data_IF_309970827156
#
_entry.id   IF_309970827156
#
_cell.length_a   1.000
_cell.length_b   1.000
_cell.length_c   1.000
_cell.angle_alpha   90.00
_cell.angle_beta   90.00
_cell.angle_gamma   90.00
#
_symmetry.space_group_name_H-M   'P 1'
#
loop_
_entity.id
_entity.type
_entity.pdbx_description
1 polymer ?
#
# COMPACT_ATOMS: atom_id res chain seq x y z
N UNK A 1 10.76 17.14 9.67
CA UNK A 1 9.89 17.25 8.63
C UNK A 1 7.84 16.99 9.03
N UNK A 2 7.04 17.42 8.12
CA UNK A 2 5.94 17.09 7.34
C UNK A 2 5.84 15.60 6.31
N UNK A 3 4.56 14.70 6.97
CA UNK A 3 4.60 14.58 5.55
C UNK A 3 3.22 14.87 4.50
N UNK A 4 2.97 15.77 4.88
CA UNK A 4 1.39 16.70 4.27
C UNK A 4 1.72 18.07 4.72
N UNK A 5 1.44 19.36 3.72
CA UNK A 5 1.55 20.60 3.39
C UNK A 5 0.39 20.84 4.44
N UNK A 6 0.06 22.34 4.90
CA UNK A 6 -0.86 22.26 6.00
C UNK A 6 -2.08 22.79 4.96
N UNK A 7 -3.41 22.29 5.55
CA UNK A 7 -4.71 21.52 4.96
C UNK A 7 -4.79 20.29 4.48
N UNK A 8 -3.27 19.54 4.56
CA UNK A 8 -3.78 18.00 4.35
C UNK A 8 -3.77 17.16 5.33
N UNK A 9 -4.35 16.03 5.21
CA UNK A 9 -4.97 14.80 6.45
C UNK A 9 -4.19 13.81 6.20
N UNK A 10 -3.73 13.43 7.20
CA UNK A 10 -2.83 11.74 7.29
C UNK A 10 -4.36 10.82 7.88
N UNK A 11 -4.72 9.58 6.89
CA UNK A 11 -5.91 8.84 7.86
C UNK A 11 -4.45 7.44 7.77
N UNK A 12 -4.44 6.95 8.91
CA UNK A 12 -3.01 5.74 9.47
C UNK A 12 -4.56 4.65 9.83
N UNK A 13 -3.43 3.02 9.30
CA UNK A 13 -4.42 2.38 9.73
C UNK A 13 -3.39 0.95 10.28
N UNK A 14 -3.87 0.71 11.16
CA UNK A 14 -3.26 -0.16 12.38
C UNK A 14 -3.69 -1.54 12.76
N UNK A 15 -3.34 -2.47 12.64
CA UNK A 15 -4.32 -4.15 12.70
C UNK A 15 -4.00 -4.39 14.43
N UNK A 16 -2.68 -4.20 15.08
CA UNK A 16 -2.48 -4.11 16.46
C UNK A 16 -3.10 -3.49 17.22
N UNK A 17 -4.09 -3.92 18.14
CA UNK A 17 -4.49 -2.76 19.10
C UNK A 17 -3.75 -1.61 19.87
N UNK A 18 -2.72 -2.41 20.59
CA UNK A 18 -1.75 -1.79 21.22
C UNK A 18 -0.54 -0.75 20.38
N UNK A 19 -0.32 -0.85 19.17
CA UNK A 19 0.43 -0.14 18.17
C UNK A 19 -0.53 0.84 17.82
N UNK A 20 -1.66 0.40 17.63
CA UNK A 20 -2.85 1.65 17.53
C UNK A 20 -2.69 2.50 18.07
N UNK A 21 -2.93 2.00 19.86
CA UNK A 21 -2.95 2.93 20.79
C UNK A 21 -1.50 3.27 21.19
N UNK A 22 -0.45 3.43 20.78
CA UNK A 22 0.62 3.91 20.99
C UNK A 22 0.60 4.87 19.52
N UNK A 23 0.44 4.85 18.50
CA UNK A 23 0.26 5.30 17.38
C UNK A 23 -0.70 6.80 18.30
N UNK A 24 -1.61 6.87 18.45
CA UNK A 24 -2.70 7.64 19.01
C UNK A 24 -1.75 8.59 19.88
N UNK A 25 -1.81 7.96 20.75
CA UNK A 25 -0.68 8.67 22.06
C UNK A 25 0.35 9.83 21.17
N UNK A 26 1.08 9.41 20.48
CA UNK A 26 2.54 9.81 19.90
C UNK A 26 2.20 10.98 19.17
N UNK A 27 0.98 10.36 18.39
CA UNK A 27 0.57 11.62 17.18
C UNK A 27 -0.41 12.79 17.54
N UNK A 28 -0.86 12.62 18.97
CA UNK A 28 -2.10 13.41 19.40
C UNK A 28 -1.90 14.64 19.17
N UNK A 29 -0.54 15.43 19.16
CA UNK A 29 -0.67 16.68 18.73
C UNK A 29 -0.78 17.21 17.13
N UNK A 30 -1.00 16.23 16.81
CA UNK A 30 -1.38 16.45 15.16
C UNK A 30 -2.89 16.30 15.12
N UNK A 31 -3.47 17.69 14.65
CA UNK A 31 -5.04 17.06 15.28
C UNK A 31 -5.53 16.75 13.59
N UNK A 32 -4.56 16.82 12.28
CA UNK A 32 -4.80 16.50 10.97
C UNK A 32 -4.12 14.95 10.54
N UNK A 33 -4.37 13.90 11.90
CA UNK A 33 -3.98 12.85 12.02
C UNK A 33 -4.81 12.01 12.73
N UNK A 34 -5.63 11.19 11.84
CA UNK A 34 -6.44 10.26 11.81
C UNK A 34 -5.91 8.55 12.46
N UNK A 35 -5.92 7.77 13.24
CA UNK A 35 -5.19 6.95 13.38
C UNK A 35 -6.87 5.68 14.05
N UNK A 36 -6.98 4.41 12.73
CA UNK A 36 -7.68 4.11 12.56
C UNK A 36 -7.05 2.89 13.11
N UNK A 37 -7.92 1.63 14.50
CA UNK A 37 -7.66 0.43 14.55
C UNK A 37 -8.15 -0.71 14.02
N UNK A 38 -8.04 -1.24 12.60
CA UNK A 38 -8.69 -1.72 11.83
C UNK A 38 -7.37 -2.32 10.92
N UNK A 39 -7.83 -3.34 9.88
CA UNK A 39 -7.47 -4.29 8.88
C UNK A 39 -7.56 -3.36 7.73
N UNK A 40 -6.79 -2.45 7.35
CA UNK A 40 -6.52 -2.54 5.98
C UNK A 40 -7.14 -3.05 4.51
N UNK A 41 -6.38 -4.09 4.99
CA UNK A 41 -7.01 -5.17 3.78
C UNK A 41 -8.71 -5.70 3.39
N UNK A 42 -9.33 -5.47 4.73
CA UNK A 42 -10.56 -5.61 4.85
C UNK A 42 -11.87 -4.55 4.60
N UNK A 43 -10.99 -3.30 5.75
CA UNK A 43 -11.69 -1.95 5.80
C UNK A 43 -11.46 -1.15 4.64
N UNK A 44 -12.77 -0.24 4.64
CA UNK A 44 -12.93 0.60 3.63
C UNK A 44 -11.70 1.74 3.48
N UNK A 45 -10.94 2.35 2.83
CA UNK A 45 -9.82 2.98 2.78
C UNK A 45 -10.59 4.62 2.03
N UNK A 46 -10.27 5.87 2.77
CA UNK A 46 -11.09 7.37 2.25
C UNK A 46 -9.86 7.43 1.07
N UNK A 47 -10.99 8.28 0.02
CA UNK A 47 -10.05 8.54 -1.22
C UNK A 47 -8.90 9.42 -0.70
N UNK A 48 -8.30 8.95 -1.59
CA UNK A 48 -6.30 9.86 -1.21
C UNK A 48 -5.70 9.83 -2.43
N UNK A 49 -4.59 10.91 -1.98
CA UNK A 49 -3.58 11.27 -2.80
C UNK A 49 -2.80 10.66 -3.31
N UNK A 50 -2.23 10.18 -1.94
CA UNK A 50 -1.21 9.24 -1.51
C UNK A 50 -1.86 7.90 -0.90
N UNK A 51 -1.52 6.75 -0.90
CA UNK A 51 -1.03 5.61 -0.15
C UNK A 51 0.11 5.05 -0.05
N UNK A 52 0.89 5.11 1.39
CA UNK A 52 1.86 4.61 1.54
C UNK A 52 1.47 3.49 2.62
N UNK A 53 1.90 2.15 2.61
CA UNK A 53 2.01 1.02 3.10
C UNK A 53 3.27 0.72 3.47
N UNK A 54 3.40 0.23 4.93
CA UNK A 54 4.56 -0.64 5.72
C UNK A 54 4.30 -1.79 6.06
N UNK A 55 3.89 -2.78 4.88
CA UNK A 55 3.99 -4.04 5.19
C UNK A 55 4.16 -4.96 3.55
N UNK A 56 4.49 -5.94 3.51
CA UNK A 56 5.18 -6.66 2.09
C UNK A 56 3.66 -7.55 1.79
N UNK A 57 3.35 -7.00 0.74
CA UNK A 57 2.20 -8.13 -0.12
C UNK A 57 2.36 -8.77 -1.52
N UNK A 58 2.02 -9.84 -1.72
CA UNK A 58 1.81 -10.53 -2.88
C UNK A 58 1.33 -9.47 -4.20
N UNK A 59 -0.19 -8.93 -3.87
CA UNK A 59 -0.17 -8.00 -4.70
C UNK A 59 -1.37 -7.26 -3.72
N UNK A 60 -1.08 -6.14 -4.12
CA UNK A 60 -2.41 -5.22 -3.12
C UNK A 60 -3.85 -5.35 -3.41
N UNK A 61 -4.65 -5.08 -2.59
CA UNK A 61 -5.64 -5.47 -3.00
C UNK A 61 -6.56 -4.40 -4.05
N UNK A 62 -7.67 -4.85 -4.21
CA UNK A 62 -8.20 -3.89 -5.14
C UNK A 62 -8.43 -2.98 -4.78
N UNK A 63 -9.11 -2.90 -3.58
CA UNK A 63 -9.59 -1.57 -2.57
C UNK A 63 -8.76 -0.52 -2.67
N UNK A 64 -7.46 -0.64 -2.39
CA UNK A 64 -6.29 0.23 -2.35
C UNK A 64 -6.17 0.65 -3.08
N UNK A 65 -5.88 -0.26 -4.62
CA UNK A 65 -6.04 1.15 -5.54
C UNK A 65 -7.76 1.89 -6.44
N UNK A 66 -8.72 1.25 -5.79
CA UNK A 66 -9.74 2.21 -5.88
C UNK A 66 -9.93 3.46 -5.05
N UNK A 67 -9.36 2.87 -3.83
CA UNK A 67 -8.75 4.09 -3.13
C UNK A 67 -7.93 5.69 -3.80
N UNK A 68 -7.28 5.14 -4.67
CA UNK A 68 -6.63 6.36 -5.28
C UNK A 68 -7.20 7.25 -6.11
N UNK A 69 -7.32 8.88 -5.83
CA UNK A 69 -7.82 9.88 -6.62
C UNK A 69 -7.03 9.88 -7.95
N UNK A 70 -7.53 10.58 -8.84
CA UNK A 70 -7.13 10.37 -10.44
C UNK A 70 -6.20 11.13 -9.87
N UNK A 71 -4.62 10.48 -11.00
CA UNK A 71 -3.41 10.84 -10.55
C UNK A 71 -2.66 10.66 -9.25
N UNK A 72 -3.85 9.98 -7.96
CA UNK A 72 -2.98 9.48 -6.96
C UNK A 72 -1.71 8.36 -7.01
N UNK A 73 -1.02 8.41 -6.25
CA UNK A 73 0.10 7.20 -6.07
C UNK A 73 -0.38 6.14 -4.68
N UNK A 74 0.63 5.33 -4.77
CA UNK A 74 0.33 4.08 -3.90
C UNK A 74 2.28 4.26 -4.17
N UNK A 75 2.70 3.78 -2.75
CA UNK A 75 4.04 3.41 -2.54
C UNK A 75 4.21 1.90 -1.85
N UNK A 76 4.32 0.67 -2.26
CA UNK A 76 4.15 -0.54 -1.50
C UNK A 76 5.29 -1.21 -1.43
N UNK A 77 6.04 -2.13 -0.58
CA UNK A 77 6.72 -3.33 -0.59
C UNK A 77 5.61 -4.59 -1.13
N UNK A 78 6.25 -4.76 -2.42
CA UNK A 78 6.07 -5.56 -3.46
C UNK A 78 6.85 -7.09 -3.31
N UNK A 79 7.02 -8.48 -2.36
CA UNK A 79 6.78 -9.82 -2.09
C UNK A 79 6.00 -10.85 -2.35
N UNK A 80 5.79 -11.18 -3.94
CA UNK A 80 5.19 -11.83 -4.35
C UNK A 80 5.94 -13.42 -4.42
N UNK A 81 7.28 -13.59 -3.74
CA UNK A 81 7.52 -14.31 -3.65
C UNK A 81 9.30 -14.46 -2.88
N UNK A 82 10.16 -15.09 -1.97
CA UNK A 82 10.65 -15.13 -1.38
C UNK A 82 11.96 -14.58 -1.96
N UNK A 83 12.29 -14.46 -3.75
CA UNK A 83 13.22 -13.81 -4.38
C UNK A 83 13.06 -12.79 -4.64
N UNK A 84 11.66 -12.26 -4.66
CA UNK A 84 11.24 -10.86 -5.19
C UNK A 84 10.92 -9.93 -4.02
N UNK A 85 11.87 -8.84 -3.28
CA UNK A 85 11.58 -8.20 -2.71
C UNK A 85 11.56 -6.30 -3.54
N UNK A 86 10.74 -5.97 -3.54
CA UNK A 86 10.55 -4.54 -4.67
C UNK A 86 10.06 -3.26 -3.73
N UNK A 87 10.10 -2.41 -3.26
CA UNK A 87 9.35 -1.07 -3.24
C UNK A 87 8.84 -0.48 -4.83
N UNK A 88 7.61 -0.69 -5.09
CA UNK A 88 6.91 -0.36 -5.90
C UNK A 88 5.99 1.01 -5.55
N UNK A 89 6.39 1.85 -6.56
CA UNK A 89 5.51 2.70 -6.92
C UNK A 89 4.28 2.91 -8.07
N UNK A 90 2.53 2.71 -7.75
CA UNK A 90 1.77 2.55 -8.38
C UNK A 90 0.96 4.36 -8.91
N UNK A 91 0.90 4.67 -10.24
CA UNK A 91 0.03 5.74 -10.33
C UNK A 91 -0.98 5.39 -10.68
N UNK A 92 -2.51 5.97 -10.51
CA UNK A 92 -3.32 6.05 -11.16
C UNK A 92 -3.39 7.08 -12.37
N UNK A 93 -4.04 6.33 -13.66
CA UNK A 93 -4.28 7.15 -14.45
C UNK A 93 -5.33 7.27 -14.73
N UNK A 94 -6.05 8.24 -16.20
CA UNK A 94 -7.20 8.17 -16.51
C UNK A 94 -8.12 6.37 -17.02
N UNK A 95 -6.92 5.81 -17.35
CA UNK A 95 -6.93 4.47 -17.60
C UNK A 95 -6.12 3.66 -16.96
N UNK A 96 -6.62 2.87 -16.11
CA UNK A 96 -5.84 1.90 -15.54
C UNK A 96 -4.55 2.56 -14.32
N UNK A 97 -3.48 1.58 -13.99
CA UNK A 97 -2.12 1.99 -13.53
C UNK A 97 -1.29 1.84 -13.86
N UNK A 98 -0.08 2.86 -14.14
CA UNK A 98 1.47 3.02 -14.33
C UNK A 98 1.80 2.28 -12.93
N UNK A 99 2.73 1.40 -13.38
CA UNK A 99 3.75 0.89 -11.89
C UNK A 99 5.25 0.92 -12.26
N UNK A 100 6.16 1.19 -11.24
CA UNK A 100 7.53 1.49 -11.28
C UNK A 100 8.26 1.13 -10.08
N UNK A 101 8.72 -0.40 -10.23
CA UNK A 101 9.67 -0.86 -9.27
C UNK A 101 10.58 -0.10 -9.17
N UNK A 102 11.18 0.53 -8.04
CA UNK A 102 12.04 1.79 -8.52
C UNK A 102 13.28 0.85 -7.09
N UNK A 103 13.01 0.30 -6.31
CA UNK A 103 14.47 -0.37 -5.64
C UNK A 103 14.64 -1.60 -4.53
N UNK A 104 15.20 -2.79 -4.15
CA UNK A 104 14.97 -3.57 -3.51
C UNK A 104 14.02 -2.90 -2.23
N UNK A 105 13.41 -4.10 -1.22
CA UNK A 105 12.97 -3.56 -0.21
C UNK A 105 12.24 -4.74 0.19
N UNK A 106 12.41 -5.02 2.22
CA UNK A 106 11.97 -5.77 2.60
C UNK A 106 11.34 -5.30 3.60
N UNK A 107 9.91 -5.74 3.93
CA UNK A 107 9.02 -5.30 5.02
C UNK A 107 8.47 -6.99 5.92
N UNK A 108 7.98 -6.75 6.97
CA UNK A 108 6.91 -7.59 7.98
C UNK A 108 5.97 -7.90 6.65
N UNK A 109 5.37 -9.49 6.82
CA UNK A 109 4.37 -9.71 6.02
C UNK A 109 3.26 -9.19 6.07
N UNK A 110 2.27 -8.05 5.05
CA UNK A 110 1.14 -7.87 5.42
C UNK A 110 -0.09 -9.04 5.94
N UNK A 111 -0.86 -9.23 6.82
CA UNK A 111 -1.99 -10.01 7.41
C UNK A 111 -2.80 -9.81 6.22
N UNK A 112 -3.75 -10.84 5.66
CA UNK A 112 -4.27 -10.93 4.76
C UNK A 112 -4.27 -11.08 3.04
N UNK A 113 -3.15 -9.95 3.49
CA UNK A 113 -2.53 -9.98 1.16
C UNK A 113 -1.27 -10.36 1.65
N UNK A 114 -0.59 -10.97 2.25
CA UNK A 114 1.12 -11.95 1.79
C UNK A 114 1.07 -13.19 1.17
N UNK A 115 -0.25 -14.21 1.48
CA UNK A 115 -0.34 -15.76 0.75
C UNK A 115 -0.17 -15.91 -0.55
N UNK A 116 0.14 -16.31 -1.19
CA UNK A 116 0.24 -16.63 -2.27
C UNK A 116 -1.09 -17.59 -2.81
N UNK A 117 -1.58 -16.80 -3.75
CA UNK A 117 -3.03 -18.02 -3.91
C UNK A 117 -2.54 -18.99 -5.34
N UNK A 118 -3.36 -19.95 -5.06
CA UNK A 118 -2.70 -21.81 -5.64
C UNK A 118 -2.92 -20.95 -7.22
N UNK A 119 -1.96 -21.22 -8.63
CA UNK A 119 -2.19 -20.81 -9.83
C UNK A 119 -1.57 -19.67 -10.14
N UNK A 120 -1.52 -18.54 -9.08
CA UNK A 120 -0.65 -17.25 -9.22
C UNK A 120 0.57 -16.96 -10.01
N UNK A 121 0.19 -16.23 -11.13
CA UNK A 121 1.81 -16.45 -11.81
C UNK A 121 2.89 -15.02 -11.23
N UNK A 122 3.79 -16.06 -10.74
CA UNK A 122 4.65 -15.17 -9.84
C UNK A 122 5.49 -14.87 -10.71
N UNK A 123 5.84 -13.46 -10.46
CA UNK A 123 7.18 -13.07 -11.99
C UNK A 123 8.82 -13.12 -10.75
N UNK A 124 9.50 -13.99 -11.95
CA UNK A 124 10.75 -13.54 -11.67
C UNK A 124 11.65 -12.18 -10.89
N UNK A 125 12.46 -12.02 -10.23
CA UNK A 125 13.24 -10.73 -9.87
C UNK A 125 13.41 -10.24 -11.24
N UNK A 126 13.76 -10.66 -12.06
CA UNK A 126 14.12 -9.70 -13.64
C UNK A 126 13.13 -9.06 -14.19
N UNK A 127 11.93 -10.27 -14.20
CA UNK A 127 10.75 -9.67 -15.09
C UNK A 127 10.07 -8.60 -13.40
N UNK A 128 9.78 -9.01 -12.94
CA UNK A 128 9.42 -7.60 -11.57
C UNK A 128 10.10 -6.11 -11.54
N UNK A 129 11.21 -6.15 -11.56
CA UNK A 129 11.93 -5.26 -12.09
C UNK A 129 11.49 -4.33 -13.24
N UNK A 130 11.14 -4.77 -14.36
CA UNK A 130 10.43 -4.57 -15.60
C UNK A 130 9.14 -4.58 -15.72
N UNK A 131 8.34 -4.63 -14.70
CA UNK A 131 6.73 -4.23 -14.69
C UNK A 131 6.66 -2.90 -15.03
N UNK A 132 6.03 -2.62 -15.54
CA UNK A 132 5.30 -0.94 -16.14
C UNK A 132 3.97 -0.94 -16.06
N UNK A 133 3.11 -1.89 -15.49
CA UNK A 133 1.89 -1.39 -15.47
C UNK A 133 0.72 -2.68 -14.41
N UNK A 134 0.28 -2.28 -14.54
CA UNK A 134 -0.80 -3.40 -13.55
C UNK A 134 -2.29 -3.46 -13.87
N UNK A 135 -3.05 -4.03 -13.51
CA UNK A 135 -4.91 -4.33 -13.89
C UNK A 135 -5.51 -4.67 -13.21
N UNK A 136 -6.54 -4.42 -12.60
CA UNK A 136 -7.38 -5.02 -11.47
C UNK A 136 -8.04 -6.48 -12.63
N UNK A 137 -8.17 -7.64 -12.02
CA UNK A 137 -8.90 -8.68 -12.63
C UNK A 137 -10.01 -9.26 -12.66
N UNK A 138 -10.68 -8.32 -12.08
CA UNK A 138 -12.48 -7.79 -12.26
C UNK A 138 -12.63 -6.52 -11.98
N UNK A 139 -13.49 -5.75 -12.66
CA UNK A 139 -13.96 -4.38 -12.74
C UNK A 139 -15.03 -4.24 -11.03
#
# INVERSE_FOLDING_TARGET
SKLVEPGGSVTAFEIEADLAARAKANLARYANVRIVQGDAVADPLPPSDIVYVNAGVVAPPAAWLGALKPGGRMIFPWRPSETVGLAVLITRLGNGFACRPFMGSWFIPCVGASAVEPGAKIPTRERATRTRSIWLTKD
#
